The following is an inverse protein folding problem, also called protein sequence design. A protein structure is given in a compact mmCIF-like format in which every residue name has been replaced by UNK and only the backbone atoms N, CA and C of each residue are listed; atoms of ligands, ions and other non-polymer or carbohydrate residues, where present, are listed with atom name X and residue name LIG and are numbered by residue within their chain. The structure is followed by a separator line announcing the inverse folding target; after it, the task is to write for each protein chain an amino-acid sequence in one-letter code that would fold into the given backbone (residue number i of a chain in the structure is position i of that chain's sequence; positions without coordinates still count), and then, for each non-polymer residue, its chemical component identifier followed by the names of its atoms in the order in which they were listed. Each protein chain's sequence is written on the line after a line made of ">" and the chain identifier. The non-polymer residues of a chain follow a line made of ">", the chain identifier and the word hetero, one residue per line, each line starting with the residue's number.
data_IF_704126032893
#
_entry.id   IF_704126032893
#
_cell.length_a   1.000
_cell.length_b   1.000
_cell.length_c   1.000
_cell.angle_alpha   90.00
_cell.angle_beta   90.00
_cell.angle_gamma   90.00
#
_symmetry.space_group_name_H-M   'P 1'
#
loop_
_entity.id
_entity.type
_entity.pdbx_description
1 polymer ?
#
# COMPACT_ATOMS: atom_id res chain seq x y z
N UNK A 1 27.08 -11.07 0.32
CA UNK A 1 25.86 -9.87 0.44
C UNK A 1 24.49 -10.35 0.70
N UNK A 2 23.81 -10.16 1.80
CA UNK A 2 22.20 -10.65 1.69
C UNK A 2 21.71 -9.46 1.89
N UNK A 3 20.23 -10.03 1.83
CA UNK A 3 19.19 -9.17 2.96
C UNK A 3 18.37 -10.06 3.73
N UNK A 4 18.41 -9.92 5.08
CA UNK A 4 17.71 -10.57 6.53
C UNK A 4 16.67 -9.94 6.61
N UNK A 5 15.28 -10.70 6.82
CA UNK A 5 14.08 -10.38 7.07
C UNK A 5 13.74 -11.23 8.26
N UNK A 6 13.42 -10.75 9.21
CA UNK A 6 13.13 -10.76 10.09
C UNK A 6 11.75 -11.88 10.49
N UNK A 7 11.83 -13.27 10.61
CA UNK A 7 10.28 -14.30 10.62
C UNK A 7 9.43 -13.21 11.47
N UNK A 8 8.25 -13.03 11.15
CA UNK A 8 7.12 -12.35 11.94
C UNK A 8 6.25 -13.17 12.07
N UNK A 9 5.80 -13.02 13.38
CA UNK A 9 4.04 -13.47 13.34
C UNK A 9 3.25 -13.04 13.07
N UNK A 10 2.77 -13.37 11.83
CA UNK A 10 1.48 -12.44 11.28
C UNK A 10 0.15 -12.88 11.18
N UNK A 11 -0.35 -11.76 11.65
CA UNK A 11 -2.24 -11.65 11.62
C UNK A 11 -2.59 -11.81 10.06
N UNK A 12 -1.61 -11.38 9.25
CA UNK A 12 -2.26 -11.19 7.56
C UNK A 12 -0.95 -10.64 6.71
N UNK A 13 -1.12 -10.63 5.65
CA UNK A 13 -0.47 -9.83 4.48
C UNK A 13 -0.96 -10.16 3.47
N UNK A 14 -0.97 -8.77 2.52
CA UNK A 14 -1.33 -8.95 1.16
C UNK A 14 -0.39 -8.22 0.08
N UNK A 15 -0.47 -8.02 -0.53
CA UNK A 15 0.63 -7.87 -2.18
C UNK A 15 -0.89 -7.85 -3.17
N UNK A 16 -1.51 -6.12 -3.14
CA UNK A 16 -2.30 -6.22 -4.33
C UNK A 16 -1.26 -5.29 -5.16
N UNK A 17 -1.39 -6.12 -6.50
CA UNK A 17 -0.69 -5.11 -7.86
C UNK A 17 -1.77 -4.94 -9.37
N UNK A 18 -2.04 -3.78 -9.15
CA UNK A 18 -2.16 -3.30 -10.52
C UNK A 18 -1.75 -2.91 -12.01
N UNK A 19 -1.83 -3.74 -12.93
CA UNK A 19 -0.81 -3.66 -14.05
C UNK A 19 -1.62 -3.40 -15.18
N UNK A 20 -1.02 -3.46 -16.38
CA UNK A 20 -2.40 -3.45 -17.89
C UNK A 20 -2.17 -4.91 -18.15
N UNK A 21 -0.92 -5.81 -18.33
CA UNK A 21 -0.90 -6.94 -18.82
C UNK A 21 -0.20 -7.55 -17.83
N UNK A 22 -0.55 -9.03 -17.66
CA UNK A 22 0.52 -9.84 -16.48
C UNK A 22 2.12 -9.63 -16.74
N UNK A 23 2.82 -9.79 -15.69
CA UNK A 23 4.11 -9.23 -15.39
C UNK A 23 4.87 -7.69 -15.60
N UNK A 24 3.40 -6.72 -16.37
CA UNK A 24 3.94 -5.70 -16.35
C UNK A 24 4.51 -4.95 -14.99
N UNK A 25 5.48 -3.97 -15.35
CA UNK A 25 5.12 -2.82 -14.01
C UNK A 25 3.84 -2.47 -13.35
N UNK A 26 3.76 -2.21 -12.04
CA UNK A 26 2.75 -1.95 -11.48
C UNK A 26 2.45 -0.23 -11.80
N UNK A 27 0.90 0.11 -12.32
CA UNK A 27 0.75 1.29 -12.19
C UNK A 27 0.73 1.53 -10.59
N UNK A 28 -0.03 0.87 -9.87
CA UNK A 28 0.17 0.80 -8.56
C UNK A 28 0.04 -0.24 -7.70
N UNK A 29 1.36 -0.39 -6.87
CA UNK A 29 1.03 -1.61 -5.57
C UNK A 29 1.00 -1.38 -4.35
N UNK A 30 0.28 -2.03 -3.76
CA UNK A 30 0.50 -1.95 -2.04
C UNK A 30 1.33 -3.53 -1.64
N UNK A 31 1.83 -3.28 -0.58
CA UNK A 31 1.96 -4.34 0.43
C UNK A 31 1.66 -3.86 1.89
N UNK A 32 1.35 -4.90 2.29
CA UNK A 32 0.80 -4.99 3.75
C UNK A 32 1.13 -5.97 4.57
N UNK A 33 1.71 -5.67 5.57
CA UNK A 33 1.67 -6.80 6.41
C UNK A 33 1.23 -6.14 8.18
N UNK A 34 0.64 -7.29 8.80
CA UNK A 34 -0.29 -6.85 9.61
C UNK A 34 0.42 -7.84 10.75
N UNK A 35 1.36 -7.75 12.22
CA UNK A 35 2.45 -8.33 13.00
C UNK A 35 2.61 -7.93 13.86
N UNK A 36 2.61 -8.61 15.39
CA UNK A 36 2.65 -7.73 16.58
C UNK A 36 2.33 -6.36 17.19
N UNK A 37 0.73 -6.89 16.36
CA UNK A 37 -0.04 -5.51 16.86
C UNK A 37 0.43 -4.17 16.27
N UNK A 38 1.24 -4.39 15.36
CA UNK A 38 1.80 -3.07 14.40
C UNK A 38 1.14 -3.78 12.73
N UNK A 39 0.96 -2.49 11.96
CA UNK A 39 0.53 -2.44 10.64
C UNK A 39 1.73 -1.94 9.48
N UNK A 40 2.15 -2.73 8.71
CA UNK A 40 3.69 -2.15 7.78
C UNK A 40 2.81 -1.57 6.47
N UNK A 41 2.33 -0.58 5.99
CA UNK A 41 1.86 -0.25 4.51
C UNK A 41 3.06 0.59 3.97
N UNK A 42 3.05 -0.31 2.40
CA UNK A 42 4.43 0.37 1.54
C UNK A 42 3.28 0.65 0.23
N UNK A 43 4.13 1.34 -0.79
CA UNK A 43 3.64 1.86 -1.64
C UNK A 43 4.70 1.60 -2.58
N UNK A 44 3.89 1.37 -3.94
CA UNK A 44 4.90 0.94 -5.26
C UNK A 44 4.36 2.14 -6.15
N UNK A 45 5.32 2.63 -6.66
CA UNK A 45 4.97 3.62 -8.03
C UNK A 45 3.92 4.60 -7.57
N UNK A 46 4.39 5.37 -6.60
CA UNK A 46 3.31 6.21 -5.73
C UNK A 46 4.66 7.96 -5.52
N UNK A 47 6.04 7.64 -5.88
CA UNK A 47 6.72 8.39 -5.71
C UNK A 47 8.16 8.18 -6.20
N UNK A 48 9.55 9.06 -6.29
CA UNK A 48 10.64 8.43 -7.04
C UNK A 48 11.26 6.89 -6.56
N UNK A 49 10.53 6.46 -5.14
CA UNK A 49 11.20 5.62 -4.51
C UNK A 49 9.76 4.51 -3.90
N UNK A 50 10.25 3.89 -3.58
CA UNK A 50 9.51 2.58 -2.65
C UNK A 50 8.91 3.74 -1.84
N UNK A 51 7.35 4.25 -0.85
CA UNK A 51 7.19 5.04 0.29
C UNK A 51 6.28 3.93 0.81
N UNK A 52 6.57 3.98 2.14
CA UNK A 52 6.04 4.06 3.17
C UNK A 52 5.29 5.03 3.57
N UNK A 53 3.65 4.22 3.60
CA UNK A 53 2.06 5.08 3.62
C UNK A 53 2.21 5.46 5.62
N UNK A 54 2.76 6.53 5.87
CA UNK A 54 2.78 6.45 7.34
C UNK A 54 1.42 7.24 8.00
N UNK A 55 0.83 7.85 6.95
CA UNK A 55 -0.54 8.76 7.26
C UNK A 55 -1.31 7.28 7.65
N UNK A 56 -1.53 6.18 6.76
CA UNK A 56 -2.13 5.18 6.20
C UNK A 56 -2.00 4.70 7.84
N UNK A 57 -0.72 4.15 8.25
CA UNK A 57 -0.21 3.07 9.05
C UNK A 57 -0.73 3.84 10.46
N UNK A 58 -0.18 5.34 10.61
CA UNK A 58 -1.02 5.92 11.93
C UNK A 58 -2.56 6.18 12.15
N UNK A 59 -3.03 6.16 10.93
CA UNK A 59 -4.97 5.70 10.97
C UNK A 59 -5.35 4.54 11.30
N UNK A 60 -4.83 3.57 11.27
CA UNK A 60 -4.90 2.03 11.10
C UNK A 60 -4.46 2.20 13.29
N UNK A 61 -3.39 2.62 13.41
CA UNK A 61 -3.06 2.54 14.97
C UNK A 61 -3.76 3.24 15.43
N UNK A 62 -4.79 4.44 15.14
CA UNK A 62 -5.21 5.05 15.92
C UNK A 62 -6.80 4.24 15.85
N UNK A 63 -7.43 3.58 15.21
CA UNK A 63 -8.50 2.61 15.14
C UNK A 63 -9.23 2.61 13.64
N UNK A 64 -8.91 3.13 12.59
CA UNK A 64 -9.52 3.32 12.03
C UNK A 64 -9.66 1.83 11.05
N UNK A 65 -10.52 1.82 10.27
CA UNK A 65 -11.12 0.64 9.46
C UNK A 65 -10.34 0.89 7.95
N UNK A 66 -10.37 -0.40 7.35
CA UNK A 66 -9.62 0.03 5.87
C UNK A 66 -9.80 0.67 5.41
N UNK A 67 -11.39 1.16 4.87
CA UNK A 67 -12.07 2.10 4.14
C UNK A 67 -11.35 3.98 4.90
N UNK A 68 -11.56 3.80 6.08
CA UNK A 68 -10.60 5.48 6.11
C UNK A 68 -9.35 5.33 6.48
N UNK A 69 -8.74 4.50 6.88
CA UNK A 69 -7.55 4.63 6.97
C UNK A 69 -6.98 4.44 4.92
N UNK A 70 -7.58 4.03 4.28
CA UNK A 70 -7.32 4.31 2.91
C UNK A 70 -7.51 5.68 2.35
N UNK A 71 -8.14 6.41 2.95
CA UNK A 71 -8.23 7.79 2.72
C UNK A 71 -7.14 8.66 2.56
N UNK A 72 -5.99 8.12 3.48
CA UNK A 72 -4.93 8.68 3.35
C UNK A 72 -4.29 8.07 2.50
N UNK A 73 -3.92 7.36 1.80
CA UNK A 73 -3.08 6.66 0.78
C UNK A 73 -2.41 7.55 0.02
N UNK A 74 -2.86 8.81 -0.29
CA UNK A 74 -1.55 9.65 -0.94
C UNK A 74 -1.19 10.90 -0.13
N UNK A 75 -0.92 10.77 1.20
CA UNK A 75 -0.76 11.64 1.98
C UNK A 75 1.04 11.29 1.84
N UNK A 76 1.92 12.31 2.08
CA UNK A 76 3.22 12.17 1.52
C UNK A 76 3.73 11.32 0.17
N UNK A 77 2.62 11.45 -0.79
CA UNK A 77 2.73 10.83 -2.19
C UNK A 77 3.12 12.08 -3.04
N UNK A 78 3.85 11.75 -4.12
CA UNK A 78 4.64 12.14 -5.72
C UNK A 78 4.02 11.66 -7.13
N UNK A 79 2.62 11.13 -7.10
CA UNK A 79 2.41 10.20 -8.07
C UNK A 79 2.79 10.52 -9.60
N UNK A 80 3.14 10.32 -10.44
CA UNK A 80 4.29 10.70 -11.70
C UNK A 80 3.29 10.04 -12.70
N UNK A 81 2.42 11.30 -13.82
CA UNK A 81 1.98 10.93 -15.41
C UNK A 81 2.78 10.20 -16.11
N UNK A 82 2.31 9.23 -17.02
CA UNK A 82 3.39 8.86 -17.86
C UNK A 82 1.95 7.83 -18.78
N UNK A 83 2.86 7.21 -19.30
CA UNK A 83 1.93 6.30 -20.67
C UNK A 83 0.54 5.75 -20.38
N UNK A 84 1.04 5.32 -19.31
CA UNK A 84 0.21 4.01 -18.36
C UNK A 84 -0.95 4.76 -17.50
N UNK A 85 -0.58 6.04 -17.04
CA UNK A 85 -1.62 6.04 -16.20
C UNK A 85 -1.53 7.56 -16.26
N UNK A 86 -2.74 8.66 -15.41
CA UNK A 86 -2.00 10.21 -15.09
C UNK A 86 -2.10 9.58 -13.25
N UNK A 87 -1.50 10.59 -13.23
CA UNK A 87 -1.23 10.94 -11.32
C UNK A 87 -2.55 10.73 -10.84
N UNK A 88 -4.06 11.70 -10.89
CA UNK A 88 -5.00 11.42 -10.40
C UNK A 88 -5.52 9.88 -10.61
N UNK A 89 -5.32 9.41 -11.68
CA UNK A 89 -5.40 7.68 -11.56
C UNK A 89 -4.69 6.57 -10.77
N UNK A 90 -3.63 6.77 -10.39
CA UNK A 90 -2.60 6.27 -9.81
C UNK A 90 -3.38 6.75 -8.11
N UNK A 91 -3.38 7.74 -7.63
CA UNK A 91 -4.26 8.37 -6.75
C UNK A 91 -5.46 7.67 -6.31
N UNK A 92 -6.39 8.03 -7.23
CA UNK A 92 -7.40 7.00 -7.14
C UNK A 92 -7.01 5.27 -6.79
N UNK A 93 -6.38 4.43 -7.59
CA UNK A 93 -6.05 3.16 -7.43
C UNK A 93 -5.44 3.29 -5.95
N UNK A 94 -4.44 4.27 -5.63
CA UNK A 94 -3.81 3.70 -4.27
C UNK A 94 -4.85 4.05 -3.19
N UNK A 95 -5.92 4.81 -2.93
CA UNK A 95 -6.81 4.64 -2.15
C UNK A 95 -7.31 2.99 -2.24
N UNK A 96 -8.10 2.91 -3.42
CA UNK A 96 -8.46 1.33 -3.57
C UNK A 96 -8.13 0.25 -2.92
N UNK A 97 -6.90 -0.17 -3.34
CA UNK A 97 -5.95 -1.19 -3.51
C UNK A 97 -5.23 -0.51 -1.76
N UNK A 98 -4.83 0.27 -1.34
CA UNK A 98 -4.75 0.15 0.05
C UNK A 98 -5.74 -0.48 1.04
N UNK A 99 -7.55 0.05 0.48
CA UNK A 99 -8.35 -0.92 1.14
C UNK A 99 -8.47 -2.18 1.12
N UNK A 100 -8.36 -2.71 0.03
CA UNK A 100 -8.48 -3.73 -0.61
C UNK A 100 -7.08 -4.85 0.12
N UNK A 101 -6.26 -3.93 0.03
CA UNK A 101 -4.90 -4.39 0.82
C UNK A 101 -5.22 -4.66 2.51
N UNK A 102 -5.46 -3.91 3.19
CA UNK A 102 -5.62 -4.14 4.43
C UNK A 102 -7.17 -5.03 4.76
N UNK A 103 -7.89 -4.78 4.26
CA UNK A 103 -8.92 -6.06 3.57
C UNK A 103 -8.31 -7.54 4.29
N UNK A 104 -7.62 -7.76 2.77
CA UNK A 104 -7.29 -8.54 2.78
C UNK A 104 -6.10 -9.48 3.77
N UNK A 105 -5.45 -8.37 4.93
CA UNK A 105 -4.14 -8.96 5.72
C UNK A 105 -5.55 -9.31 7.04
N UNK A 106 -6.59 -8.96 6.98
CA UNK A 106 -7.61 -9.43 7.95
C UNK A 106 -7.76 -7.55 8.96
N UNK A 107 -7.74 -6.47 8.39
CA UNK A 107 -7.91 -5.60 9.10
C UNK A 107 -9.68 -5.37 8.43
N UNK A 108 -10.75 -5.65 9.79
CA UNK A 108 -11.86 -5.53 9.68
C UNK A 108 -13.02 -3.91 9.24
#
# INVERSE_FOLDING_TARGET
>A
TEIRVPKLDTQGWSFQKFNRRAQDWAIVGVATVRANGSTGVALVNMGSTPLLASAVMDAVKSGANAADAAAFANEGTEAQSDINASSEYREHLARVLVRRSLEESGLA
#
